data_IF_775286810024
#
_entry.id   IF_775286810024
#
_cell.length_a   1.000
_cell.length_b   1.000
_cell.length_c   1.000
_cell.angle_alpha   90.00
_cell.angle_beta   90.00
_cell.angle_gamma   90.00
#
_symmetry.space_group_name_H-M   'P 1'
#
loop_
_entity.id
_entity.type
_entity.pdbx_description
1 polymer ?
#
# COMPACT_ATOMS: atom_id res chain seq x y z
N UNK A 1 -38.06 13.38 -17.33
CA UNK A 1 -37.53 12.20 -18.29
C UNK A 1 -36.34 11.57 -17.15
N UNK A 2 -36.78 10.85 -16.28
CA UNK A 2 -36.63 10.28 -15.01
C UNK A 2 -35.68 9.35 -15.68
N UNK A 3 -34.04 9.37 -15.92
CA UNK A 3 -32.92 8.44 -15.82
C UNK A 3 -32.73 7.22 -14.55
N UNK A 4 -33.86 6.33 -14.97
CA UNK A 4 -33.83 4.85 -13.90
C UNK A 4 -32.24 4.66 -13.62
N UNK A 5 -31.85 4.97 -12.66
CA UNK A 5 -30.76 4.78 -12.08
C UNK A 5 -30.47 2.84 -12.37
N UNK A 6 -29.88 2.62 -12.85
CA UNK A 6 -29.22 1.28 -13.40
C UNK A 6 -27.78 1.16 -12.46
N UNK A 7 -28.53 1.14 -11.55
CA UNK A 7 -27.49 1.17 -10.46
C UNK A 7 -27.47 -0.48 -10.49
N UNK A 8 -26.07 -0.83 -11.31
CA UNK A 8 -25.86 -2.40 -11.26
C UNK A 8 -24.89 -2.39 -10.29
N UNK A 9 -25.11 -3.06 -9.35
CA UNK A 9 -24.70 -2.36 -8.33
C UNK A 9 -23.33 -2.59 -7.97
N UNK A 10 -22.71 -2.03 -7.72
CA UNK A 10 -20.51 -2.36 -7.90
C UNK A 10 -20.85 -2.92 -6.02
N UNK A 11 -21.45 -4.19 -5.79
CA UNK A 11 -21.25 -4.69 -4.75
C UNK A 11 -19.39 -5.09 -4.30
N UNK A 12 -19.22 -4.68 -2.83
CA UNK A 12 -18.04 -5.03 -2.53
C UNK A 12 -17.54 -6.60 -2.30
N UNK A 13 -18.55 -7.26 -2.04
CA UNK A 13 -18.25 -8.83 -2.20
C UNK A 13 -17.60 -9.07 -3.93
N UNK A 14 -18.19 -8.36 -4.54
CA UNK A 14 -17.84 -8.91 -6.55
C UNK A 14 -16.18 -8.17 -6.49
N UNK A 15 -16.17 -6.98 -6.38
CA UNK A 15 -15.10 -6.24 -6.21
C UNK A 15 -13.86 -7.16 -5.56
N UNK A 16 -13.87 -7.81 -4.15
CA UNK A 16 -12.94 -8.32 -3.52
C UNK A 16 -12.77 -9.90 -3.90
N UNK A 17 -13.85 -10.25 -4.75
CA UNK A 17 -13.57 -11.64 -5.37
C UNK A 17 -12.89 -11.29 -6.59
N UNK A 18 -12.55 -10.62 -7.12
CA UNK A 18 -12.35 -10.01 -8.46
C UNK A 18 -10.87 -9.57 -8.04
N UNK A 19 -10.56 -9.12 -7.15
CA UNK A 19 -9.19 -8.59 -6.48
C UNK A 19 -8.55 -10.26 -6.45
N UNK A 20 -9.34 -10.81 -5.57
CA UNK A 20 -8.99 -12.69 -5.27
C UNK A 20 -8.31 -13.34 -6.50
N UNK A 21 -8.88 -12.95 -7.32
CA UNK A 21 -8.96 -13.83 -8.90
C UNK A 21 -8.01 -13.23 -9.27
N UNK A 22 -7.83 -12.04 -9.56
CA UNK A 22 -6.29 -11.51 -10.08
C UNK A 22 -5.14 -11.61 -9.58
N UNK A 23 -5.18 -11.48 -8.00
CA UNK A 23 -4.17 -12.28 -6.99
C UNK A 23 -3.74 -13.43 -7.24
N UNK A 24 -4.86 -14.58 -7.01
CA UNK A 24 -4.36 -15.84 -7.65
C UNK A 24 -3.58 -16.13 -9.16
N UNK A 25 -3.99 -15.33 -9.99
CA UNK A 25 -3.49 -15.55 -11.57
C UNK A 25 -2.33 -15.13 -11.66
N UNK A 26 -1.92 -14.08 -10.32
CA UNK A 26 -0.17 -13.25 -10.26
C UNK A 26 0.41 -13.58 -9.37
N UNK A 27 -0.23 -15.04 -8.52
CA UNK A 27 0.44 -15.39 -7.21
C UNK A 27 2.39 -15.42 -7.78
N UNK A 28 2.98 -15.63 -8.52
CA UNK A 28 4.15 -16.06 -8.52
C UNK A 28 4.63 -14.63 -9.03
N UNK A 29 3.83 -13.82 -9.72
CA UNK A 29 4.65 -12.21 -9.77
C UNK A 29 3.92 -11.57 -8.17
N UNK A 30 3.71 -11.56 -7.93
CA UNK A 30 3.42 -10.82 -6.56
C UNK A 30 3.78 -11.35 -5.37
N UNK A 31 4.46 -12.83 -5.07
CA UNK A 31 5.47 -13.34 -4.34
C UNK A 31 7.07 -12.51 -4.54
N UNK A 32 7.51 -12.89 -5.98
CA UNK A 32 8.69 -12.26 -5.95
C UNK A 32 8.60 -10.70 -5.81
N UNK A 33 7.13 -9.95 -6.62
CA UNK A 33 7.40 -8.49 -5.69
C UNK A 33 8.09 -8.31 -4.16
N UNK A 34 6.83 -8.49 -3.66
CA UNK A 34 6.87 -8.93 -2.04
C UNK A 34 8.45 -9.27 -1.61
N UNK A 35 8.70 -10.76 -1.86
CA UNK A 35 10.19 -10.60 -1.90
C UNK A 35 10.99 -10.29 -2.35
N UNK A 36 11.78 -9.87 -3.18
CA UNK A 36 12.36 -8.48 -4.18
C UNK A 36 12.21 -7.13 -3.71
N UNK A 37 11.70 -6.80 -3.09
CA UNK A 37 10.83 -4.84 -3.33
C UNK A 37 10.90 -4.83 -1.69
N UNK A 38 10.37 -5.59 -1.18
CA UNK A 38 9.42 -5.22 0.28
C UNK A 38 11.25 -6.11 1.60
N UNK A 39 10.50 -7.26 1.23
CA UNK A 39 11.46 -8.50 1.88
C UNK A 39 13.06 -8.29 1.96
N UNK A 40 13.08 -8.81 0.66
CA UNK A 40 14.95 -8.21 0.70
C UNK A 40 15.41 -7.10 1.28
N UNK A 41 14.78 -6.19 1.20
CA UNK A 41 15.55 -4.79 1.72
C UNK A 41 15.74 -4.82 3.49
N UNK A 42 14.61 -5.30 4.07
CA UNK A 42 14.54 -5.19 5.14
C UNK A 42 15.19 -6.84 5.73
N UNK A 43 15.83 -7.46 5.03
CA UNK A 43 16.42 -9.06 5.17
C UNK A 43 17.83 -8.68 5.36
N UNK A 44 17.89 -7.40 3.85
CA UNK A 44 19.30 -7.14 4.08
C UNK A 44 19.84 -6.47 5.11
N UNK A 45 19.15 -5.12 5.16
CA UNK A 45 19.17 -4.38 6.69
C UNK A 45 18.98 -5.29 7.97
N UNK A 46 18.76 -6.60 7.70
CA UNK A 46 19.07 -7.51 9.30
C UNK A 46 20.21 -8.08 9.26
N UNK A 47 20.67 -8.33 8.15
CA UNK A 47 21.75 -9.01 8.32
C UNK A 47 23.03 -8.22 7.90
N UNK A 48 23.01 -6.86 8.02
CA UNK A 48 23.82 -5.84 8.08
C UNK A 48 24.06 -4.72 9.90
N UNK A 49 23.40 -5.38 10.32
CA UNK A 49 23.14 -5.63 11.86
C UNK A 49 22.85 -3.76 12.21
N UNK A 50 21.96 -3.25 11.40
CA UNK A 50 21.55 -2.06 11.09
C UNK A 50 20.40 -1.92 11.39
N UNK A 51 19.88 -2.74 12.32
CA UNK A 51 18.63 -2.84 12.74
C UNK A 51 18.75 -1.65 14.01
N UNK A 52 18.42 -0.03 13.86
CA UNK A 52 18.24 0.51 14.67
C UNK A 52 16.74 0.27 15.00
N UNK A 53 16.52 -0.47 16.03
CA UNK A 53 15.90 -0.56 17.06
C UNK A 53 16.85 0.59 18.31
N UNK A 54 16.13 2.10 18.31
CA UNK A 54 16.58 2.95 18.85
C UNK A 54 17.28 2.81 20.53
N UNK A 55 17.67 2.05 20.90
CA UNK A 55 18.60 1.81 22.10
C UNK A 55 19.18 3.11 22.42
N UNK A 56 18.42 3.80 22.78
CA UNK A 56 19.19 4.81 24.13
C UNK A 56 19.50 6.13 23.27
N UNK A 57 20.31 5.96 22.12
CA UNK A 57 21.22 7.14 21.89
C UNK A 57 20.52 8.35 21.00
N UNK A 58 20.20 9.26 21.50
CA UNK A 58 19.88 10.65 20.64
C UNK A 58 20.35 11.30 20.09
N UNK A 59 21.62 10.58 19.42
CA UNK A 59 22.43 11.03 18.43
C UNK A 59 21.75 11.93 17.12
N UNK A 60 22.00 12.63 16.58
CA UNK A 60 21.88 13.12 15.00
C UNK A 60 22.21 11.67 14.23
N UNK A 61 23.18 11.44 14.12
CA UNK A 61 23.78 10.46 13.59
C UNK A 61 22.75 9.55 13.13
N UNK A 62 21.95 8.92 14.45
CA UNK A 62 21.86 7.41 14.61
C UNK A 62 20.07 7.92 14.25
N UNK A 63 19.98 9.08 14.56
CA UNK A 63 18.55 9.88 13.85
C UNK A 63 18.63 9.24 12.19
N UNK A 64 19.31 10.01 11.68
CA UNK A 64 19.42 10.20 10.09
C UNK A 64 19.99 9.01 9.67
N UNK A 65 20.26 8.00 10.36
CA UNK A 65 20.31 6.40 9.88
C UNK A 65 18.67 5.86 10.24
N UNK A 66 18.07 6.04 10.79
CA UNK A 66 16.78 5.65 11.08
C UNK A 66 16.16 6.09 10.24
N UNK A 67 16.20 7.55 9.96
CA UNK A 67 15.53 8.03 8.97
C UNK A 67 15.68 7.62 7.44
N UNK A 68 16.39 7.54 7.42
CA UNK A 68 17.17 7.08 5.78
C UNK A 68 16.73 5.61 5.49
N UNK A 69 16.53 4.49 6.82
CA UNK A 69 15.94 3.07 6.56
C UNK A 69 14.49 3.08 6.49
N UNK A 70 13.95 4.22 7.24
CA UNK A 70 12.49 4.11 7.04
C UNK A 70 12.19 4.87 5.95
N UNK A 71 12.55 5.88 5.04
CA UNK A 71 12.35 6.35 3.93
C UNK A 71 12.57 4.93 3.12
N UNK A 72 13.49 4.43 2.87
CA UNK A 72 13.85 3.50 2.23
C UNK A 72 12.88 2.07 2.19
N UNK A 73 12.22 1.88 3.22
CA UNK A 73 11.43 0.66 3.71
C UNK A 73 10.07 1.24 3.21
N UNK A 74 9.98 2.63 2.97
CA UNK A 74 8.39 2.80 3.02
C UNK A 74 8.57 3.20 1.18
N UNK A 75 9.00 3.59 0.63
CA UNK A 75 10.15 3.58 -0.55
C UNK A 75 9.68 2.26 -1.56
N UNK A 76 10.19 0.98 -0.95
CA UNK A 76 10.03 -0.08 -1.50
C UNK A 76 8.77 -1.10 -1.37
N UNK A 77 7.98 -0.37 -0.37
CA UNK A 77 6.69 -1.22 -0.01
C UNK A 77 5.99 -0.51 -1.11
N UNK A 78 5.98 0.89 -1.30
CA UNK A 78 4.89 1.65 -2.05
C UNK A 78 5.33 1.35 -3.65
N UNK A 79 6.49 0.59 -4.30
CA UNK A 79 7.51 0.48 -5.08
C UNK A 79 6.44 -0.85 -4.98
N UNK A 80 6.53 -1.92 -4.36
CA UNK A 80 5.87 -2.99 -4.26
C UNK A 80 4.22 -3.38 -4.76
N UNK A 81 4.02 -2.24 -4.05
CA UNK A 81 2.44 -2.13 -3.96
C UNK A 81 1.82 -2.08 -5.61
N UNK A 82 2.58 -0.66 -6.08
CA UNK A 82 1.83 0.01 -7.19
C UNK A 82 2.29 -1.07 -8.39
N UNK A 83 3.80 -1.70 -8.28
CA UNK A 83 4.07 -3.06 -9.25
C UNK A 83 2.98 -4.02 -9.16
N UNK A 84 2.91 -4.16 -7.77
CA UNK A 84 1.64 -5.04 -8.14
C UNK A 84 0.40 -5.00 -9.13
N UNK A 85 0.06 -3.70 -8.63
CA UNK A 85 -1.14 -2.95 -9.77
C UNK A 85 -0.81 -2.99 -11.05
N UNK A 86 0.49 -2.69 -11.47
CA UNK A 86 1.11 -2.60 -12.58
C UNK A 86 0.87 -3.98 -13.60
N UNK A 87 1.46 -5.07 -12.67
CA UNK A 87 1.63 -6.13 -13.44
C UNK A 87 0.24 -6.96 -13.71
N UNK A 88 -1.06 -6.70 -13.34
CA UNK A 88 -2.48 -6.77 -13.28
C UNK A 88 -2.83 -5.55 -14.57
N UNK A 89 -3.03 -4.49 -15.16
CA UNK A 89 -3.17 -3.61 -15.82
C UNK A 89 -3.01 -3.96 -16.85
N UNK A 90 -2.47 -4.98 -17.58
CA UNK A 90 -2.36 -5.49 -19.07
C UNK A 90 -3.53 -6.14 -19.14
N UNK A 91 -3.51 -6.31 -20.46
CA UNK A 91 -4.25 -7.24 -21.19
C UNK A 91 -5.27 -8.71 -20.40
N UNK A 92 -5.82 -9.19 -20.38
CA UNK A 92 -6.59 -10.09 -19.89
C UNK A 92 -5.65 -11.20 -20.49
N UNK A 93 -4.73 -12.02 -19.46
CA UNK A 93 -4.61 -12.99 -20.71
C UNK A 93 -2.42 -12.53 -20.87
N UNK A 94 -1.96 -11.36 -20.88
CA UNK A 94 -0.57 -11.11 -21.16
C UNK A 94 -0.23 -11.10 -19.69
N UNK A 95 0.70 -11.74 -19.57
CA UNK A 95 1.62 -12.32 -18.11
C UNK A 95 2.72 -10.90 -18.14
N UNK A 96 2.66 -10.00 -17.54
CA UNK A 96 3.50 -8.89 -17.42
C UNK A 96 4.35 -9.28 -16.34
N UNK A 97 5.49 -9.51 -16.57
CA UNK A 97 6.88 -9.68 -15.40
C UNK A 97 6.80 -8.88 -14.51
N UNK A 98 7.75 -9.85 -13.37
CA UNK A 98 7.66 -8.57 -12.18
C UNK A 98 8.22 -7.46 -12.23
N UNK A 99 9.36 -7.47 -12.99
CA UNK A 99 10.39 -6.53 -13.55
C UNK A 99 9.90 -5.28 -14.47
N UNK A 100 9.44 -6.22 -15.77
CA UNK A 100 8.41 -4.87 -16.45
C UNK A 100 7.60 -4.04 -15.60
N UNK A 101 6.54 -4.73 -15.04
CA UNK A 101 5.72 -3.79 -13.74
C UNK A 101 6.57 -2.87 -12.77
N UNK A 102 7.47 -3.04 -12.42
CA UNK A 102 8.30 -2.47 -11.52
C UNK A 102 9.06 -1.38 -12.58
N UNK A 103 9.64 -1.08 -13.79
CA UNK A 103 9.87 -0.31 -14.54
C UNK A 103 8.97 0.22 -15.16
N UNK A 104 8.07 -0.02 -15.40
CA UNK A 104 6.50 0.72 -15.75
C UNK A 104 6.27 1.87 -14.59
N UNK A 105 6.54 1.68 -13.17
CA UNK A 105 6.26 2.71 -12.29
C UNK A 105 7.19 3.62 -12.25
N UNK A 106 8.45 2.95 -12.09
CA UNK A 106 9.69 3.93 -12.18
C UNK A 106 9.68 4.70 -13.03
N UNK A 107 9.27 4.14 -14.09
CA UNK A 107 9.16 5.66 -15.44
C UNK A 107 7.87 6.75 -15.11
N UNK A 108 7.20 5.91 -14.12
CA UNK A 108 5.90 6.94 -13.62
C UNK A 108 6.69 7.66 -12.33
N UNK A 109 7.23 7.69 -11.83
CA UNK A 109 7.74 7.84 -10.44
C UNK A 109 7.83 9.41 -10.05
N UNK A 110 8.00 10.23 -11.22
CA UNK A 110 7.59 11.74 -11.05
C UNK A 110 6.54 11.82 -10.46
N UNK A 111 5.16 11.39 -11.29
CA UNK A 111 3.82 11.49 -11.64
C UNK A 111 3.56 11.13 -10.21
N UNK A 112 3.79 9.97 -9.50
CA UNK A 112 3.36 9.28 -8.69
C UNK A 112 3.93 9.96 -7.64
N UNK A 113 5.36 10.45 -7.09
CA UNK A 113 6.44 11.18 -6.15
C UNK A 113 5.14 11.23 -5.24
N UNK A 114 4.24 12.71 -5.59
CA UNK A 114 3.65 13.69 -4.56
C UNK A 114 2.41 13.06 -4.11
N UNK A 115 1.80 11.79 -4.80
CA UNK A 115 0.97 10.78 -4.02
C UNK A 115 1.82 10.19 -2.64
N UNK A 116 2.82 9.98 -3.33
CA UNK A 116 3.79 8.27 -2.12
C UNK A 116 4.07 9.54 -1.41
N UNK A 117 4.80 10.94 -0.97
CA UNK A 117 4.98 11.81 -0.32
C UNK A 117 3.58 12.38 0.57
N UNK A 118 2.16 12.00 -0.03
CA UNK A 118 0.96 12.79 0.77
C UNK A 118 0.77 11.77 1.81
N UNK A 119 0.62 10.31 1.50
CA UNK A 119 0.33 9.09 2.27
C UNK A 119 1.37 8.67 3.27
N UNK A 120 2.57 9.08 2.81
CA UNK A 120 3.96 8.61 4.03
C UNK A 120 3.87 9.79 4.76
N UNK A 121 3.36 11.27 5.27
CA UNK A 121 3.14 11.67 5.39
C UNK A 121 2.76 11.93 7.18
N UNK A 122 1.70 10.70 7.61
CA UNK A 122 1.98 10.74 9.17
C UNK A 122 2.94 9.89 9.87
N UNK A 123 3.38 8.81 8.22
CA UNK A 123 4.82 7.92 8.92
C UNK A 123 5.85 8.95 9.81
N UNK A 124 5.98 9.76 8.48
CA UNK A 124 6.63 10.92 9.23
C UNK A 124 6.84 11.25 10.44
N UNK A 125 5.64 12.07 10.55
CA UNK A 125 5.17 12.78 12.12
C UNK A 125 5.42 11.91 12.92
N UNK A 126 5.27 10.46 12.77
CA UNK A 126 5.57 9.21 14.17
C UNK A 126 7.25 9.64 14.42
N UNK A 127 7.30 9.39 12.89
CA UNK A 127 9.41 9.35 13.16
C UNK A 127 9.59 10.73 13.34
N UNK A 128 9.14 11.79 13.76
CA UNK A 128 9.58 12.77 14.63
C UNK A 128 9.43 13.22 15.89
N UNK A 129 7.95 12.38 16.19
CA UNK A 129 7.38 12.32 17.64
C UNK A 129 8.29 11.60 18.37
N UNK A 130 8.80 10.06 17.65
CA UNK A 130 9.68 9.00 18.35
C UNK A 130 11.10 9.60 18.86
N UNK A 131 11.39 10.50 17.58
CA UNK A 131 12.62 11.35 18.34
C UNK A 131 12.60 12.27 19.22
N UNK A 132 11.72 12.73 19.31
CA UNK A 132 11.55 14.16 20.17
C UNK A 132 11.01 13.63 21.64
N UNK A 133 10.62 12.73 21.65
CA UNK A 133 9.76 12.62 23.09
C UNK A 133 10.06 11.15 23.13
N UNK A 134 11.19 11.16 24.18
CA UNK A 134 11.98 9.85 24.63
C UNK A 134 11.45 9.17 26.23
N UNK A 135 10.37 10.04 26.65
CA UNK A 135 9.24 9.34 27.63
C UNK A 135 8.48 8.69 27.91
N UNK A 136 8.32 7.55 28.68
CA UNK A 136 7.64 6.58 28.42
C UNK A 136 6.30 6.88 28.05
N UNK A 137 5.64 7.90 28.85
CA UNK A 137 4.00 8.48 28.05
C UNK A 137 4.15 8.87 27.03
N UNK A 138 5.45 9.14 26.38
CA UNK A 138 5.20 9.71 24.74
C UNK A 138 5.67 8.62 23.85
N UNK A 139 5.91 7.25 24.39
CA UNK A 139 5.49 6.08 23.22
C UNK A 139 4.02 5.74 23.75
N UNK A 140 3.26 5.65 24.48
CA UNK A 140 1.93 5.56 24.17
C UNK A 140 1.09 6.51 23.59
N UNK A 141 1.26 7.98 23.55
CA UNK A 141 0.70 9.03 22.49
C UNK A 141 1.27 8.37 21.05
N UNK A 142 2.40 8.00 20.64
CA UNK A 142 3.12 7.46 19.68
C UNK A 142 2.62 6.35 19.27
N UNK A 143 1.96 5.73 19.97
CA UNK A 143 0.91 3.94 19.92
C UNK A 143 0.11 4.18 19.45
N UNK A 144 -0.96 5.65 20.39
CA UNK A 144 -2.52 5.94 19.94
C UNK A 144 -2.13 6.23 18.61
N UNK A 145 -1.35 7.83 18.47
CA UNK A 145 -1.35 8.33 16.95
C UNK A 145 -1.41 7.24 15.93
N UNK A 146 -0.23 6.39 15.71
CA UNK A 146 -0.26 5.11 14.68
C UNK A 146 -0.91 4.26 14.61
N UNK A 147 -1.96 3.76 15.25
CA UNK A 147 -3.27 3.33 15.35
C UNK A 147 -3.97 3.92 14.94
N UNK A 148 -4.48 5.16 15.15
CA UNK A 148 -5.41 6.24 15.10
C UNK A 148 -5.54 7.29 13.98
N UNK A 149 -4.41 8.04 13.94
CA UNK A 149 -3.86 8.98 13.43
C UNK A 149 -3.40 8.73 12.07
N UNK A 150 -2.78 7.88 11.71
CA UNK A 150 -2.30 7.68 10.39
C UNK A 150 -3.05 6.76 9.73
N UNK A 151 -4.38 5.40 10.53
CA UNK A 151 -4.93 5.01 10.12
C UNK A 151 -6.44 5.49 9.40
N UNK A 152 -6.39 6.95 10.31
CA UNK A 152 -7.71 8.11 9.76
C UNK A 152 -7.29 8.85 8.86
N UNK A 153 -6.08 9.52 8.47
CA UNK A 153 -5.40 10.07 7.49
C UNK A 153 -5.46 9.62 6.19
N UNK A 154 -4.77 7.66 6.26
CA UNK A 154 -4.95 7.08 5.66
C UNK A 154 -6.22 6.77 4.51
N UNK A 155 -7.35 6.50 5.93
CA UNK A 155 -8.87 6.47 4.78
C UNK A 155 -9.28 7.88 4.52
N UNK A 156 -8.96 8.62 5.09
CA UNK A 156 -9.24 10.12 4.83
C UNK A 156 -8.93 10.55 3.30
N UNK A 157 -7.73 10.42 3.02
CA UNK A 157 -6.87 10.70 1.44
C UNK A 157 -7.08 9.66 0.83
N UNK A 158 -6.90 8.15 0.92
CA UNK A 158 -7.45 7.27 0.15
C UNK A 158 -8.99 7.12 -0.23
N UNK A 159 -9.88 7.50 0.72
CA UNK A 159 -11.18 7.86 0.11
C UNK A 159 -11.37 9.08 -0.50
N UNK A 160 -10.66 10.28 -0.30
CA UNK A 160 -10.58 11.00 -1.29
C UNK A 160 -9.70 11.31 -2.94
N UNK A 161 -8.75 10.81 -2.99
CA UNK A 161 -8.01 10.89 -4.16
C UNK A 161 -7.62 9.35 -3.86
N UNK A 162 -7.72 8.50 -3.62
CA UNK A 162 -7.12 6.80 -4.08
C UNK A 162 -7.17 6.59 -5.03
N UNK A 163 -7.65 6.71 -5.98
CA UNK A 163 -7.83 6.56 -7.89
C UNK A 163 -6.50 6.86 -8.27
N UNK A 164 -6.14 8.38 -8.00
CA UNK A 164 -4.98 9.49 -8.50
C UNK A 164 -3.82 8.45 -9.18
N UNK A 165 -3.03 7.42 -8.11
CA UNK A 165 -2.22 6.20 -8.32
C UNK A 165 -2.53 5.19 -9.36
N UNK A 166 -3.47 4.78 -9.31
CA UNK A 166 -4.20 3.90 -10.83
C UNK A 166 -4.51 4.76 -11.74
N UNK A 167 -4.79 5.99 -11.81
CA UNK A 167 -5.15 6.73 -13.30
C UNK A 167 -3.97 7.41 -14.00
N UNK A 168 -2.69 7.35 -12.89
CA UNK A 168 -1.31 7.87 -13.29
C UNK A 168 -0.74 6.66 -14.13
N UNK A 169 -0.68 5.67 -13.43
CA UNK A 169 -0.41 4.00 -14.14
C UNK A 169 -1.02 3.64 -15.44
N UNK A 170 -1.86 3.92 -15.45
CA UNK A 170 -3.06 3.22 -16.58
C UNK A 170 -3.19 3.92 -17.64
N UNK A 171 -3.71 5.49 -17.54
CA UNK A 171 -3.59 6.38 -18.52
C UNK A 171 -2.83 7.27 -19.20
N UNK A 172 -1.84 7.45 -18.33
CA UNK A 172 -0.62 8.18 -18.80
C UNK A 172 -0.78 9.47 -18.42
N UNK A 173 -1.67 10.06 -17.14
CA UNK A 173 -1.89 11.51 -16.80
C UNK A 173 -1.12 11.75 -15.69
N UNK A 174 -0.72 12.70 -15.56
CA UNK A 174 -0.35 13.24 -14.40
C UNK A 174 -0.68 14.33 -13.45
N UNK A 175 -0.28 14.95 -12.28
CA UNK A 175 -0.25 16.46 -11.81
C UNK A 175 -2.11 16.39 -11.83
N UNK A 176 -2.43 17.74 -11.89
CA UNK A 176 -3.97 18.05 -11.86
C UNK A 176 -4.60 17.35 -13.00
N UNK A 177 -4.10 16.87 -14.16
CA UNK A 177 -5.20 15.96 -14.50
C UNK A 177 -5.30 14.56 -14.39
N UNK A 178 -4.29 14.24 -13.89
CA UNK A 178 -4.47 12.60 -12.93
C UNK A 178 -6.01 12.89 -11.61
N UNK A 179 -5.29 14.16 -11.01
CA UNK A 179 -6.27 14.32 -9.87
C UNK A 179 -7.70 14.42 -10.45
N UNK A 180 -8.05 15.48 -11.43
CA UNK A 180 -9.22 15.69 -11.79
C UNK A 180 -9.78 14.04 -12.47
N UNK A 181 -9.41 13.89 -12.87
CA UNK A 181 -9.80 12.09 -13.48
C UNK A 181 -10.15 11.20 -12.69
N UNK A 182 -9.46 11.41 -11.42
CA UNK A 182 -9.60 10.38 -10.37
C UNK A 182 -10.89 11.14 -9.72
N UNK A 183 -10.98 12.08 -9.45
CA UNK A 183 -12.29 12.74 -8.69
C UNK A 183 -13.57 12.68 -9.70
N UNK A 184 -13.24 12.50 -10.92
CA UNK A 184 -14.33 12.48 -12.05
C UNK A 184 -15.27 11.12 -11.80
N UNK A 185 -13.93 9.94 -11.76
CA UNK A 185 -15.07 8.18 -11.91
C UNK A 185 -15.21 7.88 -10.32
N UNK A 186 -14.84 8.87 -9.02
CA UNK A 186 -15.30 8.39 -7.88
C UNK A 186 -16.38 9.55 -8.23
N UNK A 187 -16.78 10.54 -8.56
CA UNK A 187 -17.83 11.34 -7.97
C UNK A 187 -19.02 9.94 -8.52
N UNK A 188 -20.12 10.08 -7.00
CA UNK A 188 -21.71 9.41 -6.94
C UNK A 188 -20.58 7.96 -6.12
N UNK A 189 -19.28 7.68 -6.39
CA UNK A 189 -19.56 6.46 -6.15
C UNK A 189 -18.09 6.51 -5.06
N UNK A 190 -17.74 7.22 -3.97
CA UNK A 190 -17.39 7.44 -3.17
C UNK A 190 -17.26 6.51 -1.67
N UNK A 191 -18.95 6.10 -1.91
CA UNK A 191 -18.61 5.17 -0.22
C UNK A 191 -17.98 3.71 -0.84
N UNK A 192 -18.15 3.16 -1.70
CA UNK A 192 -17.55 1.83 -2.46
C UNK A 192 -15.78 2.32 -1.95
N UNK A 193 -15.59 3.29 -2.42
CA UNK A 193 -14.08 3.45 -2.56
C UNK A 193 -13.09 3.36 -1.26
N UNK A 194 -14.39 4.51 -0.50
CA UNK A 194 -13.86 3.98 1.07
C UNK A 194 -14.08 2.53 1.95
N UNK A 195 -15.14 1.96 1.09
CA UNK A 195 -15.16 0.53 1.78
C UNK A 195 -14.33 -0.30 1.36
N UNK A 196 -13.59 0.00 0.76
CA UNK A 196 -12.55 -0.92 0.08
C UNK A 196 -11.40 -0.28 0.80
N UNK A 197 -11.09 0.54 1.01
CA UNK A 197 -10.12 1.41 1.78
C UNK A 197 -10.39 1.22 3.31
N UNK A 198 -11.59 1.37 3.75
CA UNK A 198 -11.60 0.64 5.15
C UNK A 198 -11.84 -0.69 5.42
N UNK A 199 -11.60 -1.27 4.68
CA UNK A 199 -11.63 -2.87 5.16
C UNK A 199 -10.07 -3.31 4.80
N UNK A 200 -9.16 -2.77 4.25
CA UNK A 200 -8.21 -3.09 3.82
C UNK A 200 -7.13 -2.51 5.69
N UNK A 201 -7.24 -1.13 5.58
CA UNK A 201 -6.64 -0.40 7.08
C UNK A 201 -7.32 -1.21 8.07
N UNK A 202 -8.62 -1.90 8.30
CA UNK A 202 -9.24 -2.39 9.33
C UNK A 202 -8.17 -3.99 9.60
N UNK A 203 -7.76 -4.78 8.09
CA UNK A 203 -7.43 -5.67 8.72
C UNK A 203 -5.57 -5.49 8.74
N UNK A 204 -5.41 -4.07 8.21
CA UNK A 204 -3.95 -3.61 8.63
C UNK A 204 -3.99 -3.32 10.20
N UNK A 205 -4.92 -2.82 10.68
CA UNK A 205 -4.86 -2.50 12.47
C UNK A 205 -5.12 -3.46 12.76
N UNK A 206 -5.52 -4.65 12.48
CA UNK A 206 -5.60 -5.84 13.39
C UNK A 206 -4.42 -6.59 13.71
N UNK A 207 -3.83 -6.74 12.23
CA UNK A 207 -2.09 -6.80 11.81
C UNK A 207 -1.52 -6.33 12.73
N UNK A 208 -1.38 -4.79 13.21
CA UNK A 208 -0.54 -3.91 13.52
C UNK A 208 -0.79 -4.70 15.11
N UNK A 209 -2.19 -4.56 15.63
CA UNK A 209 -2.37 -5.29 17.36
C UNK A 209 -1.85 -6.68 17.65
N UNK A 210 -2.14 -7.47 16.21
CA UNK A 210 -1.61 -9.21 16.44
C UNK A 210 -0.18 -8.95 17.07
N UNK A 211 0.79 -8.37 16.34
CA UNK A 211 2.13 -8.20 15.87
C UNK A 211 2.93 -8.14 17.49
N UNK A 212 2.82 -7.11 18.55
CA UNK A 212 2.91 -7.86 19.94
C UNK A 212 2.87 -9.01 20.82
N UNK A 213 1.85 -9.35 20.19
CA UNK A 213 2.00 -10.35 20.87
C UNK A 213 2.34 -12.20 20.67
N UNK A 214 2.48 -11.67 18.78
CA UNK A 214 3.36 -12.93 18.22
C UNK A 214 5.18 -13.05 18.28
N UNK A 215 5.19 -11.10 18.78
CA UNK A 215 6.56 -11.26 19.03
C UNK A 215 6.76 -11.79 20.65
N UNK A 216 6.21 -10.98 21.44
CA UNK A 216 5.74 -12.18 23.09
C UNK A 216 5.79 -13.67 22.91
N UNK A 217 4.99 -13.81 22.22
CA UNK A 217 5.19 -15.27 21.96
C UNK A 217 6.20 -16.12 21.70
N UNK A 218 6.91 -15.36 20.74
CA UNK A 218 8.07 -15.82 19.92
C UNK A 218 9.19 -16.00 20.87
N UNK A 219 9.48 -14.57 22.00
CA UNK A 219 10.13 -14.90 23.45
C UNK A 219 10.17 -15.55 23.70
N UNK A 220 9.07 -16.11 24.92
CA UNK A 220 8.37 -16.79 25.41
C UNK A 220 8.66 -18.37 25.18
N UNK A 221 8.84 -18.87 23.49
CA UNK A 221 8.73 -19.56 23.33
C UNK A 221 10.26 -20.04 23.29
N UNK A 222 11.35 -19.23 23.85
CA UNK A 222 12.47 -19.06 24.04
C UNK A 222 13.26 -19.00 22.44
N UNK A 223 12.77 -18.88 21.84
CA UNK A 223 13.58 -17.99 20.17
C UNK A 223 14.28 -16.90 20.30
N UNK A 224 14.03 -16.02 22.01
CA UNK A 224 14.48 -14.53 22.18
C UNK A 224 14.47 -13.99 20.75
N UNK A 225 15.46 -13.03 20.76
CA UNK A 225 15.56 -11.95 19.98
C UNK A 225 15.33 -12.25 18.29
N UNK A 226 15.85 -13.69 18.09
CA UNK A 226 15.13 -14.18 16.26
C UNK A 226 14.37 -14.63 16.31
N UNK A 227 13.79 -14.93 17.53
CA UNK A 227 11.99 -15.18 17.21
C UNK A 227 11.27 -14.13 17.05
N UNK A 228 11.43 -12.74 17.59
CA UNK A 228 11.12 -11.64 17.81
C UNK A 228 10.99 -10.89 16.40
N UNK A 229 12.60 -11.11 15.88
CA UNK A 229 12.70 -10.45 14.04
C UNK A 229 11.76 -11.05 13.34
N UNK A 230 11.76 -12.67 13.53
CA UNK A 230 11.28 -13.81 12.45
C UNK A 230 9.74 -13.16 12.54
N UNK A 231 8.84 -13.23 13.65
CA UNK A 231 7.66 -12.77 14.06
C UNK A 231 7.54 -11.43 13.46
N UNK A 232 8.09 -10.50 13.39
CA UNK A 232 7.91 -9.14 12.86
C UNK A 232 8.29 -9.08 11.87
N UNK A 233 9.10 -9.89 10.85
CA UNK A 233 9.03 -9.88 9.23
C UNK A 233 7.81 -10.65 8.80
N UNK A 234 7.55 -12.05 9.49
CA UNK A 234 6.25 -12.58 8.88
C UNK A 234 5.05 -11.61 8.85
N UNK A 235 4.77 -10.80 10.13
CA UNK A 235 3.76 -9.89 10.07
C UNK A 235 4.19 -8.85 9.17
N UNK A 236 5.24 -8.28 8.84
CA UNK A 236 5.14 -7.43 7.83
C UNK A 236 4.78 -8.04 6.41
N UNK A 237 5.16 -9.33 6.12
CA UNK A 237 4.82 -10.02 4.75
C UNK A 237 3.68 -10.55 4.64
N UNK A 238 2.55 -10.59 5.27
CA UNK A 238 1.40 -10.71 5.74
C UNK A 238 0.64 -9.09 5.09
N UNK A 239 1.39 -8.42 6.17
CA UNK A 239 0.56 -6.74 5.74
C UNK A 239 0.70 -6.65 3.96
N UNK A 240 1.72 -7.25 3.40
CA UNK A 240 2.09 -6.54 2.30
C UNK A 240 1.30 -7.53 1.27
N UNK A 241 1.18 -8.79 2.18
CA UNK A 241 -0.16 -9.59 0.97
C UNK A 241 -1.12 -8.80 0.66
N UNK A 242 -1.54 -8.25 2.14
CA UNK A 242 -2.97 -8.00 2.06
C UNK A 242 -2.87 -6.52 1.16
N UNK A 243 -2.21 -5.54 1.61
CA UNK A 243 -2.05 -4.00 0.85
C UNK A 243 -1.41 -4.86 -0.42
N UNK A 244 -1.32 -5.69 -1.04
CA UNK A 244 -1.47 -5.99 -2.49
C UNK A 244 -2.66 -6.53 -3.20
N UNK A 245 -3.44 -7.68 -2.31
CA UNK A 245 -4.86 -7.74 -2.85
C UNK A 245 -5.77 -6.27 -2.75
N UNK A 246 -5.37 -5.64 -1.54
CA UNK A 246 -6.23 -4.28 -1.24
C UNK A 246 -6.09 -3.41 -3.20
N UNK A 247 -5.05 -3.42 -3.14
CA UNK A 247 -4.72 -2.29 -4.64
C UNK A 247 -5.45 -3.21 -5.63
N UNK A 248 -4.92 -4.39 -5.67
CA UNK A 248 -5.76 -5.27 -7.18
C UNK A 248 -7.28 -5.25 -6.56
N UNK A 249 -8.28 -4.77 -5.72
CA UNK A 249 -9.36 -4.69 -5.31
C UNK A 249 -9.69 -3.33 -5.87
N UNK A 250 -8.82 -2.39 -5.23
CA UNK A 250 -8.65 -0.93 -6.48
C UNK A 250 -8.67 -0.82 -7.81
N UNK A 251 -7.80 -1.68 -8.01
CA UNK A 251 -7.58 -1.85 -9.67
C UNK A 251 -8.73 -2.15 -10.47
N UNK A 252 -9.91 -3.24 -9.62
CA UNK A 252 -10.86 -3.99 -10.18
C UNK A 252 -11.97 -2.66 -10.10
N UNK A 253 -12.14 -2.32 -9.09
CA UNK A 253 -12.68 -1.02 -8.81
C UNK A 253 -12.97 -0.03 -9.88
N UNK A 254 -11.57 0.38 -10.15
CA UNK A 254 -11.46 1.30 -11.36
C UNK A 254 -11.48 1.09 -12.63
N UNK A 255 -11.33 -0.31 -12.89
CA UNK A 255 -12.07 -0.57 -14.45
C UNK A 255 -13.18 -0.94 -14.22
N UNK A 256 -14.21 -0.94 -13.20
CA UNK A 256 -15.99 -0.92 -13.45
C UNK A 256 -15.82 0.40 -13.41
N UNK A 257 -14.89 1.44 -12.99
CA UNK A 257 -15.79 2.93 -12.84
C UNK A 257 -15.38 3.10 -14.28
N UNK A 258 -14.07 3.21 -14.85
CA UNK A 258 -13.90 3.52 -16.22
C UNK A 258 -14.51 3.04 -17.24
N UNK A 259 -15.47 1.51 -17.02
CA UNK A 259 -15.93 1.02 -17.93
C UNK A 259 -17.74 1.87 -18.24
N UNK A 260 -18.07 2.40 -16.96
CA UNK A 260 -19.08 2.91 -16.36
C UNK A 260 -19.28 4.65 -16.98
N UNK A 261 -17.70 5.03 -17.13
CA UNK A 261 -17.45 6.33 -17.25
C UNK A 261 -17.57 6.70 -18.70
N UNK A 262 -17.11 5.61 -19.19
CA UNK A 262 -16.33 6.23 -20.60
C UNK A 262 -16.88 5.38 -21.61
N UNK A 263 -17.59 4.02 -21.50
CA UNK A 263 -18.31 2.96 -22.39
C UNK A 263 -17.32 2.39 -23.10
N UNK A 264 -16.29 2.44 -22.53
CA UNK A 264 -15.31 1.51 -23.06
C UNK A 264 -14.82 0.55 -22.09
N UNK A 265 -14.47 -0.96 -23.32
CA UNK A 265 -14.50 -2.32 -23.07
C UNK A 265 -13.09 -2.35 -22.48
N UNK A 266 -12.96 -3.54 -21.43
CA UNK A 266 -11.58 -3.79 -20.61
C UNK A 266 -10.40 -4.14 -21.57
N UNK A 267 -10.80 -4.62 -23.02
CA UNK A 267 -9.74 -4.90 -23.81
C UNK A 267 -9.01 -3.66 -24.74
N UNK A 268 -9.61 -2.25 -24.56
CA UNK A 268 -8.89 -1.23 -25.17
C UNK A 268 -7.93 -0.67 -24.24
N UNK A 269 -7.98 -0.39 -23.00
CA UNK A 269 -7.15 -0.05 -22.07
C UNK A 269 -5.43 -1.01 -21.73
N UNK A 270 -6.12 -2.50 -23.23
CA UNK A 270 -3.93 -3.21 -23.17
C UNK A 270 -3.63 -2.09 -24.28
N UNK A 271 -3.89 -1.38 -24.89
CA UNK A 271 -2.86 -0.37 -25.40
C UNK A 271 -1.72 0.67 -24.59
N UNK A 272 -2.09 0.13 -23.49
CA UNK A 272 -1.26 1.58 -22.71
C UNK A 272 0.24 0.72 -22.36
N UNK A 273 -0.19 -0.89 -22.80
CA UNK A 273 1.34 -1.51 -22.23
C UNK A 273 1.74 -2.62 -23.58
N UNK A 274 1.05 -1.97 -24.44
CA UNK A 274 1.70 -2.51 -25.66
C UNK A 274 3.08 -1.44 -26.00
#
# INVERSE_FOLDING_TARGET
MTHAEDTTGLEFGSLLSGGLRLARQRWGTLFILIVALDWGPRFGLFLSGTHYYATGSHNAGAFAGYALQYVLLIFCSYLMQTSAAASALGATGARVSATRATLHVLRRLPALAPWWLLISAPGTVTLWLRWSAPTPDAYWALYVWRLTGDTVFDIAVSSAVGLFWLVVLAEDLGGRSALSRSLSLMSGRRRIVFAVVFAGDAVGLLINLATPYLTDTAVNLGLGRNGEVLATYFMAFVWEAVAALMNLTLLQLYRELVRAHDGVAPGELTHIFA
#
